data_IF_942231463858
#
_entry.id   IF_942231463858
#
_cell.length_a   1.000
_cell.length_b   1.000
_cell.length_c   1.000
_cell.angle_alpha   90.00
_cell.angle_beta   90.00
_cell.angle_gamma   90.00
#
_symmetry.space_group_name_H-M   'P 1'
#
loop_
_entity.id
_entity.type
_entity.pdbx_description
1 polymer ?
#
# COMPACT_ATOMS: atom_id res chain seq x y z
N UNK A 1 5.24 13.20 1.22
CA UNK A 1 4.45 14.76 0.94
C UNK A 1 4.16 14.76 -0.65
N UNK A 2 5.43 14.64 -1.47
CA UNK A 2 4.94 14.18 -2.98
C UNK A 2 3.64 13.78 -3.23
N UNK A 3 3.12 12.62 -2.56
CA UNK A 3 2.25 11.96 -2.73
C UNK A 3 0.94 12.77 -2.55
N UNK A 4 0.59 13.82 -1.61
CA UNK A 4 -0.49 14.97 -1.30
C UNK A 4 -0.22 15.61 -2.28
N UNK A 5 0.59 15.90 -2.76
CA UNK A 5 0.83 17.50 -3.76
C UNK A 5 0.65 16.59 -5.33
N UNK A 6 0.53 15.15 -5.69
CA UNK A 6 -0.14 14.45 -6.93
C UNK A 6 -1.45 14.58 -6.71
N UNK A 7 -2.20 13.85 -5.43
CA UNK A 7 -3.33 13.79 -5.16
C UNK A 7 -3.88 14.94 -5.39
N UNK A 8 -3.94 16.63 -4.97
CA UNK A 8 -4.49 17.63 -4.93
C UNK A 8 -4.17 17.79 -6.73
N UNK A 9 -3.47 17.92 -7.56
CA UNK A 9 -3.24 18.14 -8.71
C UNK A 9 -4.18 16.92 -9.57
N UNK A 10 -3.70 15.97 -9.19
CA UNK A 10 -5.66 15.24 -9.93
C UNK A 10 -6.91 15.23 -9.23
N UNK A 11 -6.87 15.89 -8.33
CA UNK A 11 -8.20 16.49 -8.43
C UNK A 11 -8.86 17.55 -8.88
N UNK A 12 -8.02 18.58 -9.16
CA UNK A 12 -8.07 19.91 -9.67
C UNK A 12 -8.10 19.44 -11.09
N UNK A 13 -7.37 18.02 -11.60
CA UNK A 13 -7.52 18.27 -13.15
C UNK A 13 -8.59 17.31 -13.72
N UNK A 14 -9.18 16.36 -12.59
CA UNK A 14 -10.14 15.86 -12.84
C UNK A 14 -12.06 16.49 -12.52
N UNK A 15 -11.61 17.83 -11.80
CA UNK A 15 -12.87 18.29 -11.80
C UNK A 15 -13.24 17.86 -10.53
N UNK A 16 -12.83 17.67 -9.37
CA UNK A 16 -13.01 16.63 -7.77
C UNK A 16 -12.90 17.89 -6.88
N UNK A 17 -14.27 18.47 -6.13
CA UNK A 17 -14.28 19.07 -5.47
C UNK A 17 -13.82 18.42 -3.77
N UNK A 18 -14.27 17.35 -3.72
CA UNK A 18 -14.79 16.71 -2.76
C UNK A 18 -14.19 15.18 -2.75
N UNK A 19 -13.19 14.55 -1.97
CA UNK A 19 -12.90 13.40 -2.13
C UNK A 19 -13.23 12.43 -0.44
N UNK A 20 -13.73 11.50 -0.42
CA UNK A 20 -14.19 11.11 0.59
C UNK A 20 -13.59 9.14 0.38
N UNK A 21 -12.90 8.84 1.56
CA UNK A 21 -11.90 7.75 1.43
C UNK A 21 -12.49 7.36 3.23
N UNK A 22 -12.50 6.00 2.92
CA UNK A 22 -12.78 4.95 4.52
C UNK A 22 -12.20 3.94 4.26
N UNK A 23 -11.70 3.23 5.17
CA UNK A 23 -11.02 1.83 5.41
C UNK A 23 -12.49 1.45 6.28
N UNK A 24 -12.67 -0.40 5.72
CA UNK A 24 -14.09 -1.02 6.56
C UNK A 24 -13.48 -1.08 7.86
N UNK A 25 -14.66 -1.08 8.98
CA UNK A 25 -14.21 -1.40 10.15
C UNK A 25 -13.44 -2.74 10.73
N UNK A 26 -13.06 -3.42 9.87
CA UNK A 26 -12.39 -4.51 10.02
C UNK A 26 -11.11 -4.04 9.59
N UNK A 27 -10.85 -3.36 8.57
CA UNK A 27 -9.12 -2.61 8.44
C UNK A 27 -8.78 -3.56 7.35
N UNK A 28 -7.84 -4.27 7.34
CA UNK A 28 -6.92 -4.83 6.65
C UNK A 28 -7.87 -6.29 6.94
N UNK A 29 -8.52 -7.25 6.04
CA UNK A 29 -8.80 -8.03 6.01
C UNK A 29 -7.95 -9.86 5.98
N UNK A 30 -7.03 -9.38 4.52
CA UNK A 30 -5.93 -10.90 4.69
C UNK A 30 -4.50 -10.24 4.16
N UNK A 31 -3.88 -11.25 6.03
CA UNK A 31 -2.33 -11.08 5.09
C UNK A 31 -1.72 -11.94 4.88
N UNK A 32 -0.87 -12.21 3.94
CA UNK A 32 -0.07 -13.33 3.23
C UNK A 32 0.93 -12.87 2.83
N UNK A 33 1.91 -13.64 3.45
CA UNK A 33 3.36 -13.77 2.79
C UNK A 33 3.18 -14.46 1.03
N UNK A 34 3.94 -13.75 -0.16
CA UNK A 34 3.38 -14.57 -1.40
C UNK A 34 4.60 -14.66 -1.71
N UNK A 35 5.82 -14.35 -1.25
CA UNK A 35 7.33 -14.39 -1.68
C UNK A 35 8.33 -14.23 -0.84
N UNK A 36 9.08 -14.78 -0.58
CA UNK A 36 10.27 -14.97 -0.01
C UNK A 36 11.81 -14.72 -0.31
N UNK A 37 12.65 -14.41 -0.26
CA UNK A 37 14.03 -14.48 -0.94
C UNK A 37 15.35 -13.85 0.39
N UNK A 38 16.52 -14.11 -0.12
CA UNK A 38 17.26 -13.89 0.49
C UNK A 38 18.43 -13.70 -0.65
N UNK A 39 19.16 -12.35 -0.60
CA UNK A 39 19.93 -12.22 -1.66
C UNK A 39 21.00 -11.66 -0.42
N UNK A 40 22.24 -12.47 -0.88
CA UNK A 40 23.79 -12.33 -0.25
C UNK A 40 24.53 -11.52 -0.48
N UNK A 41 24.78 -10.64 0.32
CA UNK A 41 25.80 -9.40 -0.12
C UNK A 41 27.32 -9.45 0.18
N UNK A 42 27.72 -10.71 0.94
CA UNK A 42 29.63 -10.94 1.66
C UNK A 42 29.32 -12.33 0.36
N UNK A 43 30.99 -12.62 0.10
CA UNK A 43 31.40 -13.50 -0.58
C UNK A 43 31.30 -15.06 0.11
N UNK A 44 31.18 -14.84 1.59
CA UNK A 44 31.00 -15.87 2.60
C UNK A 44 29.45 -15.97 3.12
N UNK A 45 28.41 -15.53 2.64
CA UNK A 45 27.36 -15.74 2.65
C UNK A 45 26.51 -15.22 4.19
N UNK A 46 27.60 -15.03 4.89
CA UNK A 46 27.30 -14.32 6.13
C UNK A 46 26.57 -13.40 6.64
N UNK A 47 26.36 -12.75 5.55
CA UNK A 47 25.39 -11.41 5.37
C UNK A 47 24.47 -11.23 4.54
N UNK A 48 23.37 -10.92 4.50
CA UNK A 48 22.54 -10.57 3.46
C UNK A 48 21.27 -9.68 3.78
N UNK A 49 20.57 -9.91 2.74
CA UNK A 49 18.37 -9.16 3.08
C UNK A 49 17.94 -9.88 3.04
N UNK A 50 17.13 -10.14 3.98
CA UNK A 50 16.02 -11.19 4.06
C UNK A 50 14.72 -9.90 3.21
N UNK A 51 13.99 -10.65 1.96
CA UNK A 51 12.93 -9.50 1.54
C UNK A 51 11.46 -10.50 1.32
N UNK A 52 10.79 -10.17 2.06
CA UNK A 52 9.33 -10.73 2.10
C UNK A 52 8.37 -9.96 1.12
N UNK A 53 7.32 -10.75 -0.03
CA UNK A 53 6.41 -9.32 -0.40
C UNK A 53 5.01 -10.33 0.37
N UNK A 54 4.55 -9.28 0.79
CA UNK A 54 3.39 -9.01 1.60
C UNK A 54 2.00 -8.27 0.57
N UNK A 55 1.20 -9.48 0.41
CA UNK A 55 0.00 -9.08 0.03
C UNK A 55 -1.53 -8.70 1.64
N UNK A 56 -1.78 -7.43 0.81
CA UNK A 56 -2.72 -7.20 1.71
C UNK A 56 -4.29 -6.73 1.26
N UNK A 57 -5.43 -7.90 1.94
CA UNK A 57 -6.91 -7.22 0.98
C UNK A 57 -7.74 -6.55 1.95
N UNK A 58 -7.88 -5.29 2.01
CA UNK A 58 -8.66 -4.72 2.24
C UNK A 58 -9.96 -4.20 2.03
N UNK A 59 -11.28 -4.01 2.33
CA UNK A 59 -12.35 -3.81 1.74
C UNK A 59 -12.38 -1.62 2.33
N UNK A 60 -12.63 -1.03 0.97
CA UNK A 60 -12.49 0.78 1.95
C UNK A 60 -13.98 1.49 0.66
N UNK A 61 -13.78 2.45 0.96
CA UNK A 61 -14.94 3.23 0.36
C UNK A 61 -14.20 3.95 -0.63
N UNK A 62 -14.83 4.70 -1.33
CA UNK A 62 -13.83 5.93 -2.03
C UNK A 62 -14.94 6.64 -3.40
N UNK A 63 -15.18 7.95 -2.74
CA UNK A 63 -15.93 8.83 -3.29
C UNK A 63 -15.63 10.10 -3.69
N UNK A 64 -15.39 10.74 -5.12
CA UNK A 64 -15.34 11.96 -5.39
C UNK A 64 -16.43 12.53 -6.21
N UNK A 65 -16.72 13.53 -6.02
CA UNK A 65 -17.49 14.88 -6.20
C UNK A 65 -17.32 15.85 -6.11
N UNK A 66 -17.99 16.62 -7.58
CA UNK A 66 -17.99 18.02 -7.98
C UNK A 66 -18.07 18.84 -7.02
N UNK A 67 -18.20 20.49 -7.61
CA UNK A 67 -18.48 21.34 -7.00
C UNK A 67 -20.51 21.47 -7.01
N UNK A 68 -20.92 20.85 -7.28
CA UNK A 68 -22.22 20.53 -7.31
C UNK A 68 -22.92 19.63 -6.46
N UNK A 69 -21.85 19.02 -5.84
CA UNK A 69 -22.08 17.54 -5.00
C UNK A 69 -22.51 16.30 -5.25
N UNK A 70 -21.89 16.25 -6.96
CA UNK A 70 -23.09 14.88 -7.59
C UNK A 70 -22.05 13.92 -7.87
N UNK A 71 -21.81 12.75 -7.28
CA UNK A 71 -20.66 11.65 -7.48
C UNK A 71 -20.37 11.84 -9.09
N UNK A 72 -18.83 11.90 -9.08
CA UNK A 72 -18.23 12.10 -10.29
C UNK A 72 -17.14 10.65 -10.21
N UNK A 73 -16.74 10.20 -9.33
CA UNK A 73 -15.76 8.74 -9.51
C UNK A 73 -16.41 7.82 -8.00
N UNK A 74 -15.96 6.47 -8.04
CA UNK A 74 -16.22 5.66 -6.86
C UNK A 74 -17.90 5.46 -6.78
N UNK A 75 -17.89 5.02 -5.50
CA UNK A 75 -19.14 4.80 -5.04
C UNK A 75 -19.94 5.87 -3.96
N UNK A 76 -21.52 5.90 -3.79
CA UNK A 76 -22.10 6.92 -3.17
C UNK A 76 -21.89 6.59 -1.45
N UNK A 77 -22.19 7.13 -0.30
CA UNK A 77 -21.91 7.15 0.86
C UNK A 77 -23.03 5.65 1.23
N UNK A 78 -23.85 5.34 0.58
CA UNK A 78 -25.11 4.42 1.02
C UNK A 78 -24.53 3.14 0.52
N UNK A 79 -23.26 3.20 -0.28
CA UNK A 79 -22.81 1.26 -1.02
C UNK A 79 -21.76 1.36 0.67
N UNK A 80 -21.02 2.02 1.27
CA UNK A 80 -20.34 1.86 2.25
C UNK A 80 -18.73 1.07 1.65
N UNK A 81 -18.43 0.80 2.45
CA UNK A 81 -16.62 0.15 2.32
C UNK A 81 -16.92 -1.22 2.05
N UNK A 82 -17.05 -1.29 0.05
CA UNK A 82 -17.08 -2.50 -0.63
C UNK A 82 -16.59 -2.29 -1.46
N UNK A 83 -14.85 -1.31 -1.72
CA UNK A 83 -14.13 -1.51 -2.88
C UNK A 83 -13.20 -2.59 -2.35
N UNK A 84 -12.93 -3.76 -3.11
CA UNK A 84 -11.96 -4.90 -2.44
C UNK A 84 -10.45 -3.86 -3.28
N UNK A 85 -9.48 -3.83 -2.20
CA UNK A 85 -8.49 -3.09 -2.46
C UNK A 85 -7.24 -4.19 -2.02
N UNK A 86 -6.29 -4.68 -3.08
CA UNK A 86 -5.47 -5.44 -2.61
C UNK A 86 -3.88 -4.73 -2.89
N UNK A 87 -3.14 -4.48 -2.11
CA UNK A 87 -1.68 -4.02 -2.05
C UNK A 87 -0.81 -5.57 -2.00
N UNK A 88 0.59 -5.21 -2.55
CA UNK A 88 1.83 -5.86 -2.36
C UNK A 88 2.83 -5.11 -2.02
N UNK A 89 3.61 -5.20 -0.58
CA UNK A 89 4.44 -4.29 -0.57
C UNK A 89 5.55 -5.23 0.16
N UNK A 90 6.61 -4.89 -0.06
CA UNK A 90 8.17 -5.71 -0.19
C UNK A 90 8.70 -5.19 1.44
N UNK A 91 8.46 -5.77 2.38
CA UNK A 91 9.65 -6.05 3.33
C UNK A 91 10.78 -6.11 3.65
N UNK A 92 11.85 -5.50 3.96
CA UNK A 92 13.34 -6.20 3.60
C UNK A 92 13.83 -6.09 5.29
N UNK A 93 14.57 -6.50 5.19
CA UNK A 93 15.79 -6.72 6.32
C UNK A 93 17.23 -7.11 6.77
N UNK A 94 17.88 -6.59 7.39
CA UNK A 94 19.72 -7.22 6.96
C UNK A 94 19.56 -7.80 7.85
N UNK A 95 20.38 -9.18 7.33
CA UNK A 95 20.85 -10.74 8.42
C UNK A 95 22.21 -10.69 8.39
N UNK A 96 22.87 -10.56 9.78
CA UNK A 96 24.21 -11.07 10.03
C UNK A 96 25.13 -9.94 10.42
N UNK A 97 26.29 -10.21 10.52
CA UNK A 97 27.48 -9.16 11.81
C UNK A 97 27.29 -7.98 11.06
N UNK A 98 27.48 -7.65 9.78
CA UNK A 98 27.29 -6.21 9.38
C UNK A 98 26.21 -5.37 9.58
N UNK A 99 24.57 -6.08 9.48
CA UNK A 99 23.87 -5.86 10.20
C UNK A 99 23.13 -5.38 11.53
N UNK A 100 24.31 -5.39 12.38
CA UNK A 100 23.86 -5.25 14.00
C UNK A 100 22.49 -6.06 14.36
N UNK A 101 22.43 -6.47 15.70
CA UNK A 101 21.14 -7.06 16.08
C UNK A 101 20.06 -6.26 16.10
N UNK A 102 19.88 -5.27 16.17
CA UNK A 102 18.32 -4.58 16.42
C UNK A 102 18.27 -4.08 14.65
N UNK A 103 19.05 -4.83 13.57
CA UNK A 103 18.22 -4.75 12.36
C UNK A 103 16.90 -4.50 12.17
N UNK A 104 15.86 -3.63 11.53
CA UNK A 104 14.66 -3.88 11.60
C UNK A 104 14.69 -3.79 10.31
N UNK A 105 13.12 -4.65 10.29
CA UNK A 105 11.89 -4.52 9.08
C UNK A 105 11.58 -3.44 8.53
N UNK A 106 11.76 -2.80 7.00
CA UNK A 106 11.72 -1.78 6.62
C UNK A 106 10.50 -1.61 5.28
N UNK A 107 9.86 -0.96 4.86
CA UNK A 107 9.44 -0.85 3.62
C UNK A 107 10.08 -0.22 2.63
N UNK A 108 10.08 -1.56 1.43
CA UNK A 108 11.27 -1.32 0.50
C UNK A 108 10.43 -0.68 -0.51
N UNK A 109 9.30 -1.62 -1.26
CA UNK A 109 8.95 -1.14 -2.12
C UNK A 109 6.82 -1.51 -2.11
N UNK A 110 6.69 -1.08 -3.03
CA UNK A 110 5.10 -1.08 -3.36
C UNK A 110 5.09 -1.96 -4.89
N UNK A 111 4.46 -2.75 -4.99
CA UNK A 111 4.78 -3.84 -6.06
C UNK A 111 3.40 -3.31 -6.87
N UNK A 112 2.76 -3.05 -7.87
CA UNK A 112 1.66 -2.74 -8.60
C UNK A 112 1.09 -4.36 -9.62
N UNK A 113 0.54 -5.34 -9.18
CA UNK A 113 0.12 -6.55 -9.39
C UNK A 113 -0.92 -6.54 -10.16
N UNK A 114 -1.27 -6.94 -11.25
CA UNK A 114 -2.33 -7.29 -11.50
C UNK A 114 -2.91 -8.45 -11.31
N UNK A 115 -4.34 -8.88 -10.83
CA UNK A 115 -5.15 -9.78 -10.09
C UNK A 115 -5.76 -10.48 -11.00
#
# INVERSE_FOLDING_TARGET
MQELKQEQKRRTKNGWSRIRWNLSEKGVENVSVVQGRMMATSQDLTNAFAQFTVRFESRQEFGAYDDNDRLVAGDSEEVGANLKVVDHWVFERGIGPVHKTNSRWRLCARLIVEE
#
